data_IF_421172205076
#
_entry.id   IF_421172205076
#
_cell.length_a   1.000
_cell.length_b   1.000
_cell.length_c   1.000
_cell.angle_alpha   90.00
_cell.angle_beta   90.00
_cell.angle_gamma   90.00
#
_symmetry.space_group_name_H-M   'P 1'
#
loop_
_entity.id
_entity.type
_entity.pdbx_description
1 polymer ?
#
# COMPACT_ATOMS: atom_id res chain seq x y z
N UNK A 1 -36.64 -24.62 2.37
CA UNK A 1 -38.09 -24.67 2.22
C UNK A 1 -38.13 -24.88 1.07
N UNK A 2 -37.25 -24.68 -0.38
CA UNK A 2 -37.07 -24.68 -1.41
C UNK A 2 -37.48 -26.15 -2.26
N UNK A 3 -36.57 -27.42 -1.29
CA UNK A 3 -36.75 -28.68 -2.08
C UNK A 3 -38.12 -29.22 -1.45
N UNK A 4 -38.94 -28.64 -0.43
CA UNK A 4 -40.68 -29.19 -0.37
C UNK A 4 -41.31 -28.70 -1.46
N UNK A 5 -41.48 -27.56 -2.00
CA UNK A 5 -41.92 -26.99 -3.10
C UNK A 5 -41.73 -27.41 -4.22
N UNK A 6 -40.62 -27.95 -4.50
CA UNK A 6 -39.85 -29.20 -5.73
C UNK A 6 -40.58 -29.80 -5.93
N UNK A 7 -40.52 -30.78 -4.42
CA UNK A 7 -41.49 -32.21 -4.79
C UNK A 7 -43.11 -32.24 -4.97
N UNK A 8 -43.71 -31.05 -4.26
CA UNK A 8 -45.13 -31.09 -4.42
C UNK A 8 -45.24 -30.78 -5.67
N UNK A 9 -44.26 -30.01 -6.73
CA UNK A 9 -44.52 -29.44 -8.45
C UNK A 9 -44.81 -31.00 -8.98
N UNK A 10 -43.51 -31.18 -8.48
CA UNK A 10 -42.99 -33.01 -9.42
C UNK A 10 -44.32 -33.81 -8.86
N UNK A 11 -45.09 -34.42 -8.29
CA UNK A 11 -45.95 -34.79 -8.11
C UNK A 11 -47.47 -34.37 -8.44
N UNK A 12 -47.71 -33.01 -8.85
CA UNK A 12 -48.62 -32.39 -9.62
C UNK A 12 -48.83 -32.66 -11.38
N UNK A 13 -47.88 -32.48 -11.58
CA UNK A 13 -47.18 -33.09 -13.39
C UNK A 13 -47.27 -34.63 -13.52
N UNK A 14 -46.83 -35.58 -12.85
CA UNK A 14 -47.01 -36.84 -12.77
C UNK A 14 -48.65 -37.34 -12.67
N UNK A 15 -49.16 -36.83 -11.93
CA UNK A 15 -51.04 -36.63 -12.00
C UNK A 15 -51.67 -36.63 -13.54
N UNK A 16 -50.92 -35.33 -13.83
CA UNK A 16 -51.73 -34.40 -15.01
C UNK A 16 -50.74 -35.90 -16.27
N UNK A 17 -49.88 -35.85 -15.98
CA UNK A 17 -49.11 -36.98 -17.31
C UNK A 17 -49.49 -38.14 -17.40
N UNK A 18 -49.94 -38.94 -16.24
CA UNK A 18 -50.72 -39.93 -16.09
C UNK A 18 -52.13 -39.74 -16.32
N UNK A 19 -52.70 -39.16 -15.86
CA UNK A 19 -54.32 -38.93 -17.10
C UNK A 19 -54.27 -38.43 -18.04
N UNK A 20 -53.25 -37.98 -18.72
CA UNK A 20 -52.98 -37.90 -20.44
C UNK A 20 -53.17 -39.25 -20.98
N UNK A 21 -52.34 -39.76 -20.53
CA UNK A 21 -51.42 -41.22 -20.71
C UNK A 21 -52.70 -41.82 -21.01
N UNK A 22 -54.04 -41.88 -19.86
CA UNK A 22 -55.55 -42.75 -20.08
C UNK A 22 -55.93 -42.05 -20.89
N UNK A 23 -56.24 -40.83 -21.11
CA UNK A 23 -57.29 -40.41 -21.66
C UNK A 23 -56.67 -40.44 -23.40
N UNK A 24 -55.77 -40.72 -23.82
CA UNK A 24 -55.23 -40.66 -25.09
C UNK A 24 -55.67 -41.55 -25.70
N UNK A 25 -56.35 -42.90 -25.77
CA UNK A 25 -56.71 -43.52 -26.70
C UNK A 25 -58.10 -43.22 -26.77
N UNK A 26 -58.95 -43.11 -25.44
CA UNK A 26 -60.62 -42.34 -25.35
C UNK A 26 -60.61 -41.00 -26.67
N UNK A 27 -59.79 -40.22 -26.47
CA UNK A 27 -59.51 -39.01 -27.70
C UNK A 27 -59.77 -39.42 -28.75
N UNK A 28 -58.29 -40.45 -29.07
CA UNK A 28 -58.39 -40.62 -30.35
C UNK A 28 -59.28 -41.83 -31.07
N UNK A 29 -60.19 -42.56 -30.47
CA UNK A 29 -60.98 -43.22 -30.66
C UNK A 29 -62.34 -42.21 -31.31
N UNK A 30 -62.35 -41.43 -30.23
CA UNK A 30 -63.23 -40.84 -30.57
C UNK A 30 -63.49 -39.92 -31.88
N UNK A 31 -62.37 -39.17 -31.66
CA UNK A 31 -61.87 -38.51 -33.27
C UNK A 31 -62.01 -39.10 -34.35
N UNK A 32 -61.19 -40.61 -34.19
CA UNK A 32 -62.18 -41.71 -35.25
C UNK A 32 -63.49 -41.46 -35.65
N UNK A 33 -63.97 -42.18 -34.77
CA UNK A 33 -65.46 -41.73 -35.03
C UNK A 33 -65.82 -41.28 -35.21
N UNK A 34 -65.81 -39.67 -34.87
CA UNK A 34 -66.25 -38.26 -35.45
C UNK A 34 -66.21 -37.99 -37.10
N UNK A 35 -64.85 -38.68 -37.71
CA UNK A 35 -64.30 -38.80 -38.79
C UNK A 35 -65.23 -39.87 -39.82
N UNK A 36 -64.74 -41.08 -39.12
CA UNK A 36 -65.87 -42.03 -40.04
C UNK A 36 -67.17 -42.19 -40.04
N UNK A 37 -67.88 -41.93 -38.71
CA UNK A 37 -69.43 -41.98 -38.91
C UNK A 37 -70.35 -40.76 -38.54
N UNK A 38 -69.60 -39.42 -38.31
CA UNK A 38 -70.23 -37.98 -37.96
C UNK A 38 -70.79 -38.18 -36.80
N UNK A 39 -71.60 -37.18 -36.28
CA UNK A 39 -71.77 -36.97 -34.97
C UNK A 39 -72.96 -37.83 -33.87
N UNK A 40 -72.96 -39.01 -34.17
CA UNK A 40 -73.88 -40.10 -34.22
C UNK A 40 -73.53 -41.03 -32.83
N UNK A 41 -73.52 -40.87 -31.65
CA UNK A 41 -73.23 -41.60 -30.25
C UNK A 41 -73.92 -42.03 -30.09
N UNK A 42 -74.16 -43.18 -29.37
CA UNK A 42 -74.43 -44.66 -29.02
C UNK A 42 -75.01 -44.34 -27.99
N UNK A 43 -76.06 -44.86 -27.34
CA UNK A 43 -77.20 -45.03 -25.79
C UNK A 43 -76.25 -45.40 -25.26
N UNK A 44 -74.75 -46.01 -24.75
CA UNK A 44 -74.24 -46.48 -23.82
C UNK A 44 -72.69 -46.08 -24.06
N UNK A 45 -72.19 -44.36 -23.56
CA UNK A 45 -71.26 -44.11 -23.72
C UNK A 45 -69.83 -45.20 -22.91
N UNK A 46 -70.66 -45.22 -21.38
CA UNK A 46 -69.58 -45.64 -20.27
C UNK A 46 -69.12 -47.25 -21.26
N UNK A 47 -69.75 -48.01 -21.38
CA UNK A 47 -69.13 -49.25 -22.13
C UNK A 47 -68.52 -49.19 -22.90
N UNK A 48 -68.45 -48.09 -24.27
CA UNK A 48 -67.52 -48.17 -25.18
C UNK A 48 -66.39 -47.91 -24.88
N UNK A 49 -66.17 -46.74 -23.65
CA UNK A 49 -65.13 -46.33 -22.84
C UNK A 49 -64.36 -47.37 -22.32
N UNK A 50 -65.06 -48.09 -21.47
CA UNK A 50 -64.51 -49.33 -20.81
C UNK A 50 -63.77 -50.24 -22.09
N UNK A 51 -64.51 -50.44 -23.05
CA UNK A 51 -64.07 -51.54 -23.93
C UNK A 51 -62.76 -50.52 -24.73
N UNK A 52 -62.40 -49.29 -25.11
CA UNK A 52 -61.81 -48.71 -25.27
C UNK A 52 -60.58 -48.96 -24.42
N UNK A 53 -60.37 -48.93 -23.35
CA UNK A 53 -59.80 -49.15 -22.16
C UNK A 53 -58.90 -50.39 -22.11
N UNK A 54 -59.78 -51.43 -22.05
CA UNK A 54 -59.45 -53.13 -21.96
C UNK A 54 -58.69 -53.47 -23.50
N UNK A 55 -59.28 -53.00 -24.48
CA UNK A 55 -58.17 -53.15 -25.80
C UNK A 55 -57.13 -52.43 -26.19
N UNK A 56 -56.66 -50.91 -25.38
CA UNK A 56 -55.72 -50.60 -25.01
C UNK A 56 -54.57 -50.67 -23.88
N UNK A 57 -55.30 -51.73 -23.43
CA UNK A 57 -54.34 -52.22 -22.13
C UNK A 57 -52.45 -52.45 -22.16
N UNK A 58 -52.23 -52.64 -23.57
CA UNK A 58 -50.84 -53.10 -23.81
C UNK A 58 -50.40 -52.30 -23.77
N UNK A 59 -50.79 -50.69 -24.29
CA UNK A 59 -50.37 -49.44 -24.25
C UNK A 59 -50.19 -48.78 -23.10
N UNK A 60 -51.38 -48.94 -22.23
CA UNK A 60 -50.68 -48.13 -20.84
C UNK A 60 -50.34 -48.97 -20.11
N UNK A 61 -49.82 -50.57 -20.16
CA UNK A 61 -48.92 -51.15 -19.50
C UNK A 61 -47.78 -50.66 -19.59
N UNK A 62 -47.37 -50.68 -21.32
CA UNK A 62 -46.05 -49.90 -21.78
C UNK A 62 -45.42 -48.45 -21.55
N UNK A 63 -46.78 -47.74 -21.47
CA UNK A 63 -46.23 -46.26 -21.29
C UNK A 63 -46.22 -45.87 -19.03
N UNK A 64 -46.92 -47.19 -18.52
CA UNK A 64 -46.50 -46.48 -17.02
C UNK A 64 -45.68 -47.36 -17.35
N UNK A 65 -45.05 -48.34 -17.72
CA UNK A 65 -43.36 -48.91 -17.12
C UNK A 65 -42.52 -48.09 -17.21
N UNK A 66 -42.71 -46.97 -19.29
CA UNK A 66 -41.65 -46.63 -19.27
C UNK A 66 -41.37 -45.12 -18.53
N UNK A 67 -42.60 -45.05 -17.92
CA UNK A 67 -42.83 -43.78 -16.56
C UNK A 67 -42.15 -44.22 -15.62
N UNK A 68 -42.53 -45.14 -14.99
CA UNK A 68 -41.76 -45.59 -13.99
C UNK A 68 -40.21 -45.69 -14.35
N UNK A 69 -39.78 -46.64 -15.20
CA UNK A 69 -38.41 -46.56 -15.62
C UNK A 69 -37.57 -45.02 -15.39
N UNK A 70 -38.35 -43.96 -16.11
CA UNK A 70 -37.52 -42.72 -16.44
C UNK A 70 -37.95 -42.20 -14.57
N UNK A 71 -38.83 -42.23 -13.90
CA UNK A 71 -38.83 -41.77 -12.66
C UNK A 71 -37.83 -42.47 -11.87
N UNK A 72 -37.87 -43.83 -11.39
CA UNK A 72 -36.60 -44.66 -10.62
C UNK A 72 -35.56 -43.63 -11.21
N UNK A 73 -35.14 -44.15 -12.35
CA UNK A 73 -33.86 -43.26 -13.13
C UNK A 73 -33.19 -42.10 -12.59
N UNK A 74 -33.94 -40.95 -12.61
CA UNK A 74 -33.84 -39.39 -12.25
C UNK A 74 -33.66 -39.53 -11.08
N UNK A 75 -34.88 -40.03 -10.29
CA UNK A 75 -34.36 -40.41 -8.32
C UNK A 75 -33.55 -40.77 -8.04
N UNK A 76 -32.55 -41.90 -8.46
CA UNK A 76 -30.80 -42.26 -8.32
C UNK A 76 -29.86 -41.69 -8.55
N UNK A 77 -30.11 -40.92 -9.86
CA UNK A 77 -29.14 -40.03 -10.44
C UNK A 77 -29.35 -38.43 -9.36
N UNK A 78 -30.33 -38.38 -8.71
CA UNK A 78 -30.42 -37.10 -7.99
C UNK A 78 -29.54 -37.25 -6.44
N UNK A 79 -30.01 -38.66 -6.44
CA UNK A 79 -28.77 -39.53 -5.25
C UNK A 79 -27.53 -39.33 -5.08
N UNK A 80 -27.31 -40.01 -6.11
CA UNK A 80 -25.66 -39.78 -6.65
C UNK A 80 -25.41 -38.51 -6.89
N UNK A 81 -26.11 -37.46 -7.53
CA UNK A 81 -25.40 -36.10 -7.22
C UNK A 81 -25.56 -35.51 -6.27
N UNK A 82 -26.39 -35.98 -5.35
CA UNK A 82 -26.39 -35.33 -3.97
C UNK A 82 -25.51 -36.05 -2.93
N UNK A 83 -24.93 -37.49 -3.22
CA UNK A 83 -24.17 -38.30 -2.09
C UNK A 83 -22.40 -37.45 -2.92
N UNK A 84 -22.62 -37.05 -4.22
CA UNK A 84 -21.11 -36.70 -4.74
C UNK A 84 -20.92 -35.27 -4.30
N UNK A 85 -22.00 -34.29 -4.77
CA UNK A 85 -22.04 -32.72 -4.33
C UNK A 85 -21.60 -32.97 -2.28
N UNK A 86 -21.79 -33.70 -1.62
CA UNK A 86 -21.63 -33.62 -0.16
C UNK A 86 -19.99 -34.43 -0.19
N UNK A 87 -19.55 -35.14 -0.99
CA UNK A 87 -18.10 -35.62 -0.84
C UNK A 87 -17.29 -34.21 -1.56
N UNK A 88 -17.72 -33.52 -2.16
CA UNK A 88 -17.16 -32.39 -2.48
C UNK A 88 -16.60 -31.55 -1.97
N UNK A 89 -17.92 -31.14 -1.12
CA UNK A 89 -17.84 -30.02 0.47
C UNK A 89 -17.01 -30.60 1.20
N UNK A 90 -17.35 -31.75 1.51
CA UNK A 90 -16.31 -32.15 2.65
C UNK A 90 -14.80 -32.05 2.23
N UNK A 91 -14.65 -32.42 0.85
CA UNK A 91 -13.40 -32.35 0.37
C UNK A 91 -12.27 -31.31 0.41
N UNK A 92 -13.50 -29.89 -0.25
CA UNK A 92 -12.67 -28.87 0.19
C UNK A 92 -12.71 -27.89 1.20
N UNK A 93 -13.74 -28.52 2.32
CA UNK A 93 -13.06 -28.08 3.77
C UNK A 93 -12.03 -28.46 4.26
N UNK A 94 -11.94 -29.75 3.95
CA UNK A 94 -10.53 -30.36 3.98
C UNK A 94 -9.48 -29.89 3.85
N UNK A 95 -9.44 -29.83 2.17
CA UNK A 95 -8.36 -28.72 1.79
C UNK A 95 -8.11 -27.43 2.31
N UNK A 96 -9.25 -26.52 2.65
CA UNK A 96 -9.19 -25.23 3.13
C UNK A 96 -8.60 -25.67 4.43
N UNK A 97 -8.63 -25.96 5.62
CA UNK A 97 -8.29 -26.40 6.83
C UNK A 97 -7.06 -26.81 6.94
N UNK A 98 -6.67 -27.93 5.15
CA UNK A 98 -5.19 -28.15 5.61
C UNK A 98 -4.31 -26.68 5.04
N UNK A 99 -4.60 -26.11 3.88
CA UNK A 99 -3.99 -25.16 3.47
C UNK A 99 -4.07 -23.76 4.53
N UNK A 100 -5.15 -23.37 5.63
CA UNK A 100 -4.63 -22.72 6.64
C UNK A 100 -3.77 -22.99 7.66
N UNK A 101 -3.43 -24.51 7.56
CA UNK A 101 -2.74 -24.92 8.88
C UNK A 101 -0.80 -24.89 8.08
N UNK A 102 -1.16 -25.40 6.86
CA UNK A 102 0.40 -25.11 6.28
C UNK A 102 0.61 -23.86 6.30
N UNK A 103 -0.22 -23.15 6.10
CA UNK A 103 0.23 -20.80 6.02
C UNK A 103 0.71 -20.66 7.40
N UNK A 104 -0.06 -21.69 8.10
CA UNK A 104 0.33 -20.87 9.77
C UNK A 104 1.69 -21.25 9.98
N UNK A 105 1.90 -22.57 9.45
CA UNK A 105 3.24 -23.04 9.88
C UNK A 105 4.43 -22.79 8.79
N UNK A 106 4.08 -22.13 7.91
CA UNK A 106 5.01 -21.58 6.96
C UNK A 106 5.28 -19.86 7.49
N UNK A 107 4.05 -19.23 8.31
CA UNK A 107 4.40 -18.11 9.28
C UNK A 107 5.33 -18.49 9.99
N UNK A 108 5.44 -19.28 11.26
CA UNK A 108 5.99 -19.87 12.05
C UNK A 108 7.30 -19.86 11.53
N UNK A 109 7.43 -20.51 11.11
CA UNK A 109 8.85 -21.02 9.98
C UNK A 109 9.61 -19.74 9.69
N UNK A 110 8.76 -18.34 9.34
CA UNK A 110 9.32 -17.53 8.37
C UNK A 110 10.01 -16.79 9.89
N UNK A 111 8.68 -16.51 11.11
CA UNK A 111 8.85 -15.88 12.12
C UNK A 111 10.28 -16.56 13.09
N UNK A 112 10.54 -17.40 12.79
CA UNK A 112 11.61 -17.86 13.72
C UNK A 112 13.00 -17.98 13.05
N UNK A 113 12.56 -17.66 11.32
CA UNK A 113 14.18 -17.46 10.70
C UNK A 113 14.62 -15.87 10.88
N UNK A 114 13.25 -15.26 10.98
CA UNK A 114 13.65 -13.91 11.22
C UNK A 114 14.25 -13.68 12.39
N UNK A 115 13.77 -14.45 13.41
CA UNK A 115 14.24 -14.55 15.08
C UNK A 115 15.75 -14.41 15.16
N UNK A 116 16.27 -15.20 14.16
CA UNK A 116 17.82 -15.57 13.97
C UNK A 116 18.47 -13.98 14.24
N UNK A 117 17.29 -13.29 13.23
CA UNK A 117 18.72 -11.78 13.24
C UNK A 117 18.39 -11.01 13.89
N UNK A 118 17.66 -11.55 14.85
CA UNK A 118 17.03 -10.26 16.03
C UNK A 118 18.17 -9.66 17.22
N UNK A 119 18.82 -8.69 17.29
CA UNK A 119 20.07 -8.78 18.41
C UNK A 119 19.52 -8.91 20.09
N UNK A 120 20.16 -8.79 20.88
CA UNK A 120 20.03 -8.29 22.41
C UNK A 120 21.20 -7.56 22.75
N UNK A 121 20.97 -6.47 23.23
CA UNK A 121 21.52 -5.48 23.92
C UNK A 121 22.37 -5.50 25.63
N UNK A 122 22.87 -6.09 25.60
CA UNK A 122 23.77 -6.08 26.71
C UNK A 122 24.06 -4.86 27.48
N UNK A 123 23.75 -4.30 28.41
CA UNK A 123 24.15 -2.95 29.04
C UNK A 123 24.96 -3.83 30.48
N UNK A 124 26.50 -3.41 30.34
CA UNK A 124 27.34 -3.67 31.85
C UNK A 124 27.55 -1.92 32.00
N UNK A 125 27.51 -2.01 33.75
CA UNK A 125 27.68 -0.91 34.00
C UNK A 125 29.67 -1.26 34.88
N UNK A 126 30.15 -0.47 34.34
CA UNK A 126 31.28 -0.14 34.82
C UNK A 126 31.50 0.75 36.03
N UNK A 127 31.72 0.85 37.21
CA UNK A 127 31.61 1.45 38.36
C UNK A 127 31.31 2.80 38.71
N UNK A 128 31.50 3.65 37.29
CA UNK A 128 31.47 5.41 37.76
C UNK A 128 30.28 5.95 36.96
N UNK A 129 28.77 5.02 37.04
CA UNK A 129 27.76 5.28 36.12
C UNK A 129 27.84 5.01 34.69
N UNK A 130 29.12 4.48 34.18
CA UNK A 130 29.35 4.61 32.24
C UNK A 130 28.45 3.18 31.95
N UNK A 131 27.79 3.15 31.39
CA UNK A 131 27.14 2.17 30.67
C UNK A 131 27.38 1.92 29.68
N UNK A 132 28.37 0.41 29.12
CA UNK A 132 29.17 0.10 28.42
C UNK A 132 27.92 -0.65 27.42
N UNK A 133 27.53 -0.38 26.16
CA UNK A 133 26.42 -1.07 24.98
C UNK A 133 26.88 -2.27 24.24
N UNK A 134 27.20 -3.37 24.61
CA UNK A 134 27.38 -4.29 24.04
C UNK A 134 26.16 -5.15 22.77
N UNK A 135 26.52 -5.07 21.98
CA UNK A 135 25.92 -5.92 20.67
C UNK A 135 25.70 -7.60 21.29
N UNK A 136 25.16 -8.08 21.18
CA UNK A 136 25.22 -9.71 21.23
C UNK A 136 23.76 -10.25 19.92
N UNK A 137 24.48 -11.20 19.32
CA UNK A 137 23.60 -11.62 17.75
C UNK A 137 23.23 -13.39 18.60
N UNK A 138 22.65 -13.86 17.64
CA UNK A 138 22.25 -14.68 18.06
C UNK A 138 23.15 -16.04 17.48
N UNK A 139 23.92 -15.85 16.60
CA UNK A 139 25.51 -15.83 15.29
C UNK A 139 26.41 -14.79 15.20
N UNK A 140 27.18 -15.56 15.25
CA UNK A 140 28.81 -14.79 15.49
C UNK A 140 28.87 -14.02 13.76
N UNK A 141 28.29 -14.49 13.22
CA UNK A 141 28.99 -14.14 12.07
C UNK A 141 27.61 -12.92 11.19
N UNK A 142 26.65 -13.05 11.87
CA UNK A 142 25.49 -11.53 11.90
C UNK A 142 26.01 -10.76 12.77
N UNK A 143 25.36 -9.77 11.86
CA UNK A 143 25.89 -7.93 12.50
C UNK A 143 24.20 -6.93 11.96
N UNK A 144 24.29 -5.86 12.64
CA UNK A 144 23.49 -4.67 12.34
C UNK A 144 23.67 -4.09 11.63
N UNK A 145 22.88 -3.43 10.75
CA UNK A 145 23.31 -2.43 9.59
C UNK A 145 22.83 -0.93 10.58
N UNK A 146 23.10 0.15 9.74
CA UNK A 146 22.41 1.20 9.83
C UNK A 146 21.81 1.67 11.48
N UNK A 147 23.56 1.34 12.40
CA UNK A 147 23.14 1.91 13.92
C UNK A 147 23.04 3.43 14.45
N UNK A 148 22.09 3.52 15.07
CA UNK A 148 21.65 5.07 15.38
C UNK A 148 21.63 4.70 16.90
N UNK A 149 21.99 5.92 17.92
CA UNK A 149 22.02 6.10 19.04
C UNK A 149 21.60 7.11 19.44
N UNK A 150 20.36 7.16 20.10
CA UNK A 150 19.48 8.82 20.90
C UNK A 150 19.52 9.30 22.06
N UNK A 151 20.22 9.69 22.69
CA UNK A 151 20.61 10.02 23.87
C UNK A 151 19.18 10.87 24.65
N UNK A 152 18.69 10.78 25.46
CA UNK A 152 17.52 11.36 26.32
C UNK A 152 18.03 12.72 27.13
N UNK A 153 18.25 14.07 26.73
CA UNK A 153 19.12 15.34 27.48
C UNK A 153 17.61 15.89 28.56
N UNK A 154 17.49 15.30 29.47
CA UNK A 154 16.67 16.15 30.50
C UNK A 154 17.44 17.41 31.18
N UNK A 155 17.12 18.85 30.21
CA UNK A 155 16.87 20.02 30.56
C UNK A 155 16.04 20.68 30.36
N UNK A 156 15.45 21.13 31.59
CA UNK A 156 13.85 21.59 31.96
C UNK A 156 13.86 22.73 31.04
N UNK A 157 13.98 23.33 30.49
CA UNK A 157 13.84 24.76 29.56
C UNK A 157 13.79 24.48 27.97
N UNK A 158 13.89 22.97 27.33
CA UNK A 158 13.20 23.35 26.30
C UNK A 158 12.72 21.40 25.61
N UNK A 159 11.44 21.44 25.75
CA UNK A 159 10.94 20.41 25.41
C UNK A 159 11.13 19.57 24.06
N UNK A 160 12.37 19.31 23.79
CA UNK A 160 12.87 18.62 22.16
C UNK A 160 13.93 17.83 22.48
N UNK A 161 13.88 16.52 22.97
CA UNK A 161 14.36 15.32 22.67
C UNK A 161 14.57 15.04 21.29
N UNK A 162 15.93 14.66 20.40
CA UNK A 162 17.01 13.77 20.72
C UNK A 162 17.64 14.18 19.64
N UNK A 163 18.89 14.05 20.12
CA UNK A 163 20.60 14.30 18.95
C UNK A 163 20.77 12.73 19.18
N UNK A 164 21.01 12.23 17.80
CA UNK A 164 20.86 11.20 16.88
C UNK A 164 22.26 11.08 16.55
N UNK A 165 23.28 10.40 16.91
CA UNK A 165 24.30 9.63 16.42
C UNK A 165 24.56 9.01 15.75
N UNK A 166 25.00 8.62 14.42
CA UNK A 166 25.28 7.66 13.62
C UNK A 166 26.49 7.12 14.42
N UNK A 167 26.10 5.61 14.80
CA UNK A 167 27.48 5.09 15.84
C UNK A 167 28.29 4.28 14.36
N UNK A 168 27.60 3.56 13.31
CA UNK A 168 28.64 2.79 12.98
C UNK A 168 27.78 2.52 11.54
N UNK A 169 28.13 1.68 10.39
CA UNK A 169 27.00 1.36 9.71
C UNK A 169 27.43 0.34 9.80
N UNK A 170 28.10 -0.76 10.01
CA UNK A 170 27.64 -2.11 10.65
C UNK A 170 28.32 -2.25 11.94
N UNK A 171 27.74 -3.19 12.77
CA UNK A 171 28.16 -3.58 14.12
C UNK A 171 27.91 -5.49 14.30
N UNK A 172 29.05 -5.74 14.64
CA UNK A 172 29.32 -7.38 14.93
C UNK A 172 28.78 -7.86 16.33
N UNK A 173 28.33 -9.18 16.41
CA UNK A 173 28.01 -9.30 17.59
C UNK A 173 29.50 -9.10 18.62
N UNK A 174 29.45 -9.07 19.59
CA UNK A 174 30.48 -8.63 21.14
C UNK A 174 30.65 -7.38 20.24
N UNK A 175 30.94 -6.81 19.89
CA UNK A 175 31.42 -5.44 19.37
C UNK A 175 30.45 -4.06 20.79
N UNK A 176 31.23 -3.49 21.01
CA UNK A 176 30.99 -2.32 22.20
C UNK A 176 29.84 -1.13 20.59
N UNK A 177 28.92 -1.37 21.17
CA UNK A 177 27.44 0.00 20.67
C UNK A 177 28.61 1.34 20.91
N UNK A 178 28.12 1.88 22.45
CA UNK A 178 28.67 3.08 22.82
C UNK A 178 28.76 2.95 24.44
N UNK A 179 29.76 3.64 24.43
CA UNK A 179 29.74 4.21 25.91
C UNK A 179 29.40 5.41 26.81
N UNK A 180 27.90 5.25 27.28
CA UNK A 180 27.29 6.28 27.88
C UNK A 180 26.83 6.89 29.11
N UNK A 181 26.66 7.88 29.91
CA UNK A 181 26.15 8.00 31.01
C UNK A 181 24.89 8.49 30.88
N UNK A 182 23.92 7.76 30.66
CA UNK A 182 22.29 8.16 30.61
C UNK A 182 21.57 6.71 31.44
N UNK A 183 20.55 7.27 31.74
CA UNK A 183 19.67 6.14 32.25
C UNK A 183 18.44 6.24 31.48
N UNK A 184 18.34 6.68 30.16
CA UNK A 184 17.67 6.54 29.17
C UNK A 184 18.13 6.54 28.08
N UNK A 185 18.01 5.79 26.89
CA UNK A 185 18.41 6.05 25.53
C UNK A 185 17.47 4.76 25.03
N UNK A 186 18.08 5.21 23.11
CA UNK A 186 17.11 4.69 22.78
C UNK A 186 18.11 4.01 21.24
N UNK A 187 18.13 2.84 20.85
CA UNK A 187 18.81 2.39 19.41
C UNK A 187 17.38 1.83 17.99
N UNK A 188 17.97 2.71 17.17
CA UNK A 188 17.99 2.01 16.23
C UNK A 188 18.67 1.30 15.10
N UNK A 189 18.17 0.28 14.52
CA UNK A 189 18.84 0.03 13.62
C UNK A 189 18.09 -1.47 12.20
N UNK A 190 18.86 -1.47 11.42
CA UNK A 190 18.15 -2.74 10.91
C UNK A 190 19.23 -3.71 10.57
N UNK A 191 18.39 -5.29 10.45
CA UNK A 191 18.91 -6.94 10.44
C UNK A 191 19.35 -6.75 8.75
N UNK A 192 20.22 -8.04 8.61
CA UNK A 192 20.91 -8.04 7.66
C UNK A 192 19.40 -8.67 6.42
N UNK A 193 18.42 -8.79 6.94
CA UNK A 193 17.28 -8.90 6.28
C UNK A 193 16.52 -7.64 5.87
N UNK A 194 17.10 -6.61 6.34
CA UNK A 194 16.56 -5.62 6.48
C UNK A 194 15.23 -5.10 7.44
N UNK A 195 15.07 -6.27 8.17
CA UNK A 195 14.00 -5.81 9.63
C UNK A 195 14.12 -4.43 10.43
N UNK A 196 13.54 -3.57 10.38
CA UNK A 196 13.87 -2.81 11.64
C UNK A 196 13.83 -2.95 13.13
N UNK A 197 14.90 -2.37 13.78
CA UNK A 197 15.25 -2.69 15.32
C UNK A 197 14.83 -1.10 15.70
N UNK A 198 13.47 -1.05 17.13
CA UNK A 198 13.92 -0.29 17.53
C UNK A 198 13.76 -0.49 19.42
N UNK A 199 14.78 -0.30 19.94
CA UNK A 199 15.31 -0.67 21.66
C UNK A 199 15.61 0.51 22.27
N UNK A 200 14.90 0.42 23.40
CA UNK A 200 14.59 1.25 24.94
C UNK A 200 15.23 0.80 25.59
N UNK A 201 16.33 1.26 26.42
CA UNK A 201 16.87 1.33 27.54
C UNK A 201 16.07 2.26 28.83
N UNK A 202 15.03 2.24 29.48
CA UNK A 202 13.90 2.63 30.38
C UNK A 202 14.55 3.15 31.45
N UNK A 203 14.71 4.23 32.93
CA UNK A 203 15.17 4.36 33.80
C UNK A 203 15.99 3.45 34.53
N UNK A 204 17.25 3.17 34.07
CA UNK A 204 18.21 2.45 34.58
C UNK A 204 18.30 0.95 34.39
N UNK A 205 17.21 0.22 34.26
CA UNK A 205 17.30 -0.99 34.26
C UNK A 205 15.86 -1.59 33.23
N UNK A 206 14.96 -0.67 32.58
CA UNK A 206 13.62 -1.62 32.39
C UNK A 206 14.38 -1.18 30.45
N UNK A 207 14.64 -2.72 29.65
CA UNK A 207 14.64 -3.08 28.26
C UNK A 207 13.41 -3.45 27.57
N UNK A 208 13.11 -2.63 26.52
CA UNK A 208 12.45 -2.65 25.40
C UNK A 208 12.75 -3.29 24.05
N UNK A 209 11.93 -3.96 23.91
CA UNK A 209 12.91 -4.75 22.29
C UNK A 209 11.77 -4.62 21.03
N UNK A 210 11.55 -3.70 19.88
CA UNK A 210 10.68 -3.82 19.46
C UNK A 210 11.00 -4.37 17.94
N UNK A 211 10.42 -4.61 17.02
CA UNK A 211 10.72 -5.02 15.46
C UNK A 211 9.42 -4.25 14.75
N UNK A 212 9.52 -3.30 13.90
CA UNK A 212 8.66 -3.24 12.73
C UNK A 212 8.11 -4.30 11.72
N UNK A 213 6.72 -4.84 11.81
CA UNK A 213 6.51 -6.03 10.74
C UNK A 213 6.67 -5.53 9.63
N UNK A 214 6.71 -6.25 8.26
CA UNK A 214 6.41 -5.93 7.28
C UNK A 214 5.26 -5.35 6.59
N UNK A 215 5.22 -4.71 5.69
CA UNK A 215 4.06 -3.39 5.69
C UNK A 215 3.85 -2.29 6.92
N UNK A 216 4.11 -2.55 8.18
CA UNK A 216 3.85 -2.09 9.34
C UNK A 216 3.98 -0.39 9.43
N UNK A 217 2.73 0.58 9.52
CA UNK A 217 3.63 1.74 9.59
C UNK A 217 4.54 2.16 10.94
N UNK A 218 5.52 2.53 10.67
CA UNK A 218 6.55 2.72 11.84
C UNK A 218 5.55 3.99 13.09
N UNK A 219 4.54 5.28 11.95
CA UNK A 219 4.64 6.26 12.77
C UNK A 219 3.00 5.54 13.88
N UNK A 220 2.49 4.41 14.03
CA UNK A 220 1.33 3.92 14.51
C UNK A 220 2.21 3.28 15.69
N UNK A 221 1.49 3.65 17.26
CA UNK A 221 0.66 4.81 17.45
C UNK A 221 0.93 6.17 16.93
N UNK A 222 0.34 7.12 16.92
CA UNK A 222 0.75 8.09 16.04
C UNK A 222 0.07 9.75 17.22
N UNK A 223 0.76 10.49 17.46
CA UNK A 223 0.51 12.15 18.41
C UNK A 223 -0.87 12.41 17.61
N UNK A 224 -1.09 12.62 16.34
CA UNK A 224 -2.07 13.38 15.45
C UNK A 224 -3.47 12.47 15.44
N UNK A 225 -4.39 13.01 17.02
CA UNK A 225 -5.57 12.45 17.62
C UNK A 225 -5.51 11.49 18.25
N UNK A 226 -5.37 11.64 19.64
CA UNK A 226 -5.79 10.66 20.55
C UNK A 226 -4.49 9.38 20.57
N UNK A 227 -3.73 9.58 21.00
CA UNK A 227 -3.05 8.83 22.02
C UNK A 227 -3.82 7.99 23.14
N UNK A 228 -5.46 8.40 23.62
CA UNK A 228 -6.42 7.94 24.37
C UNK A 228 -7.00 6.81 23.45
N UNK A 229 -6.53 6.67 21.99
CA UNK A 229 -6.82 5.54 21.26
C UNK A 229 -5.98 4.55 21.16
N UNK A 230 -4.88 4.22 22.14
CA UNK A 230 -4.04 2.97 22.05
C UNK A 230 -4.42 1.99 21.73
N UNK A 231 -4.32 0.72 21.10
CA UNK A 231 -4.74 -0.28 20.82
C UNK A 231 -3.56 -1.15 20.73
N UNK A 232 -3.93 -1.95 21.60
CA UNK A 232 -2.57 -2.82 21.63
C UNK A 232 -2.57 -3.81 20.56
N UNK A 233 -4.17 -4.62 19.95
CA UNK A 233 -4.07 -4.72 18.79
C UNK A 233 -3.70 -4.90 17.36
N UNK A 234 -3.98 -3.30 16.94
CA UNK A 234 -3.37 -2.30 16.12
C UNK A 234 -1.89 -2.46 16.09
N UNK A 235 -1.43 -2.06 17.77
CA UNK A 235 -0.01 -1.72 17.12
C UNK A 235 0.51 -3.23 17.18
N UNK A 236 0.24 -4.45 17.91
CA UNK A 236 0.78 -5.50 17.35
C UNK A 236 0.49 -5.80 15.84
N UNK A 237 -0.69 -5.13 15.22
CA UNK A 237 -0.16 -5.38 13.44
C UNK A 237 1.12 -4.54 12.92
N UNK A 238 1.60 -3.73 13.27
CA UNK A 238 2.27 -2.75 12.82
C UNK A 238 3.89 -3.33 13.80
N UNK A 239 3.75 -3.56 15.16
CA UNK A 239 5.33 -3.76 15.76
C UNK A 239 5.50 -4.82 16.73
N UNK A 240 6.17 -5.69 16.63
CA UNK A 240 6.58 -6.85 17.46
C UNK A 240 7.46 -6.78 18.81
N UNK A 241 7.58 -7.45 19.51
CA UNK A 241 7.99 -7.65 20.93
C UNK A 241 8.99 -8.72 20.74
N UNK A 242 10.27 -8.62 21.01
CA UNK A 242 11.30 -9.85 21.13
C UNK A 242 11.78 -9.91 22.52
N UNK A 243 12.93 -10.85 22.58
CA UNK A 243 13.68 -11.55 23.97
C UNK A 243 12.70 -10.89 25.41
N UNK A 244 11.12 -11.22 24.80
CA UNK A 244 10.35 -11.17 26.28
C UNK A 244 9.80 -12.60 26.79
N UNK A 245 9.75 -13.32 27.74
CA UNK A 245 9.84 -14.25 28.55
C UNK A 245 8.24 -14.01 28.70
N UNK A 246 7.29 -13.33 29.51
CA UNK A 246 6.37 -12.81 29.61
C UNK A 246 5.59 -11.88 28.70
N UNK A 247 3.48 -12.47 28.09
CA UNK A 247 2.86 -11.58 27.88
C UNK A 247 2.40 -10.22 29.13
N UNK A 248 3.39 -9.73 29.19
CA UNK A 248 3.36 -8.52 30.40
C UNK A 248 3.69 -7.49 29.04
N UNK A 249 3.15 -7.70 28.44
CA UNK A 249 2.79 -5.81 27.94
C UNK A 249 2.02 -5.27 28.85
N UNK A 250 2.29 -4.71 29.76
CA UNK A 250 2.21 -3.61 30.26
C UNK A 250 2.25 -2.35 29.17
N UNK A 251 0.34 -2.63 29.10
CA UNK A 251 0.13 -1.61 27.74
C UNK A 251 0.22 -0.05 28.35
N UNK A 252 0.77 -0.12 29.27
CA UNK A 252 1.41 1.54 29.91
C UNK A 252 3.16 1.53 29.67
N UNK A 253 3.60 0.81 29.99
CA UNK A 253 5.06 0.76 28.92
C UNK A 253 5.12 0.85 27.73
N UNK A 254 4.18 0.45 27.64
CA UNK A 254 4.84 0.49 25.82
C UNK A 254 4.20 1.93 25.30
N UNK A 255 2.96 2.61 25.91
CA UNK A 255 2.39 3.78 25.31
C UNK A 255 3.54 4.55 25.75
N UNK A 256 4.45 4.62 27.23
CA UNK A 256 5.18 5.33 27.27
C UNK A 256 5.99 5.75 26.41
N UNK A 257 6.76 4.15 25.98
CA UNK A 257 7.74 3.81 24.76
C UNK A 257 7.52 4.53 23.50
N UNK A 258 6.47 4.46 23.53
CA UNK A 258 5.66 4.83 21.76
C UNK A 258 5.84 6.26 21.72
N UNK A 259 5.50 6.90 22.54
CA UNK A 259 5.59 8.26 23.00
C UNK A 259 6.41 8.82 23.24
N UNK A 260 7.62 8.35 23.99
CA UNK A 260 9.30 8.49 23.77
C UNK A 260 10.06 8.59 22.47
N UNK A 261 9.62 7.55 21.41
CA UNK A 261 10.03 7.26 20.33
C UNK A 261 9.39 7.92 19.23
N UNK A 262 8.90 8.56 19.12
CA UNK A 262 7.68 8.99 17.98
C UNK A 262 8.46 9.70 16.72
N UNK A 263 9.69 10.94 16.87
CA UNK A 263 10.41 11.67 16.40
C UNK A 263 11.56 10.60 15.76
N UNK A 264 12.00 9.19 16.91
CA UNK A 264 12.35 8.63 16.19
C UNK A 264 11.90 7.52 15.09
N UNK A 265 10.51 7.46 15.31
CA UNK A 265 9.98 6.40 14.03
C UNK A 265 8.88 7.24 13.18
N UNK A 266 9.27 8.61 12.89
CA UNK A 266 9.13 9.67 12.04
C UNK A 266 10.18 9.42 11.33
N UNK A 267 11.59 9.39 11.83
CA UNK A 267 12.66 8.93 10.67
C UNK A 267 12.50 7.51 10.26
N UNK A 268 12.23 6.41 11.49
CA UNK A 268 11.96 5.06 10.67
C UNK A 268 11.21 4.88 9.57
N UNK A 269 9.92 5.96 9.32
CA UNK A 269 8.94 6.17 8.35
C UNK A 269 9.56 6.56 7.44
N UNK A 270 10.45 7.65 7.50
CA UNK A 270 10.58 8.66 6.48
C UNK A 270 11.17 8.09 5.46
N UNK A 271 10.33 7.96 4.17
CA UNK A 271 10.26 7.36 3.30
C UNK A 271 10.93 8.76 1.95
N UNK A 272 11.85 8.93 1.63
CA UNK A 272 12.58 9.93 0.84
C UNK A 272 11.44 9.88 -0.70
N UNK A 273 11.22 8.43 -1.10
CA UNK A 273 10.68 8.11 -2.76
C UNK A 273 9.39 8.32 -2.24
N UNK A 274 9.07 9.03 -1.41
CA UNK A 274 7.47 9.70 -1.26
C UNK A 274 7.27 10.76 -1.25
N UNK A 275 8.88 11.49 -0.77
CA UNK A 275 8.39 13.03 -1.25
C UNK A 275 8.74 13.49 -2.64
N UNK A 276 9.49 12.39 -3.27
CA UNK A 276 9.50 12.66 -4.96
C UNK A 276 8.64 11.57 -5.78
N UNK A 277 7.66 11.10 -5.27
CA UNK A 277 6.67 10.32 -5.31
C UNK A 277 6.18 10.37 -7.12
N UNK A 278 5.89 11.51 -7.39
CA UNK A 278 5.55 11.93 -8.77
C UNK A 278 5.77 12.08 -9.91
N UNK A 279 7.34 12.30 -9.16
CA UNK A 279 8.87 12.61 -10.02
C UNK A 279 8.87 10.95 -10.75
N UNK A 280 9.39 10.12 -9.31
CA UNK A 280 9.00 8.60 -9.97
C UNK A 280 8.02 8.06 -10.73
N UNK A 281 6.90 8.48 -10.22
CA UNK A 281 5.62 7.79 -10.61
C UNK A 281 5.54 8.64 -12.14
N UNK A 282 6.08 8.80 -13.19
CA UNK A 282 5.71 9.96 -14.04
C UNK A 282 6.12 9.22 -15.51
N UNK A 283 4.97 8.71 -16.53
CA UNK A 283 5.61 7.81 -17.27
C UNK A 283 5.79 8.78 -18.59
N UNK A 284 5.82 10.21 -18.72
CA UNK A 284 5.95 11.28 -20.15
C UNK A 284 7.23 12.27 -19.37
N UNK A 285 7.64 12.68 -20.34
CA UNK A 285 8.59 13.99 -19.99
C UNK A 285 8.17 15.30 -19.50
N UNK A 286 6.72 15.26 -20.04
CA UNK A 286 5.96 15.98 -20.06
C UNK A 286 5.22 16.06 -17.91
N UNK A 287 5.19 14.88 -18.02
CA UNK A 287 4.96 14.57 -16.17
C UNK A 287 6.14 14.69 -15.57
N UNK A 288 7.21 14.37 -15.71
CA UNK A 288 7.98 14.31 -15.03
C UNK A 288 8.69 15.74 -14.52
N UNK A 289 8.84 16.72 -15.81
CA UNK A 289 8.95 17.86 -15.16
C UNK A 289 7.96 18.82 -14.41
N UNK A 290 6.41 19.04 -14.84
CA UNK A 290 5.62 19.10 -14.45
C UNK A 290 5.77 18.52 -12.45
N UNK A 291 5.79 17.22 -12.41
CA UNK A 291 5.61 16.57 -11.28
C UNK A 291 7.03 17.02 -10.46
N UNK A 292 8.08 17.05 -11.09
CA UNK A 292 9.32 17.54 -10.16
C UNK A 292 9.41 19.07 -9.24
N UNK A 293 8.82 19.76 -10.19
CA UNK A 293 8.56 21.35 -9.51
C UNK A 293 7.99 21.36 -8.01
N UNK A 294 6.75 20.50 -8.17
CA UNK A 294 6.11 20.09 -6.49
C UNK A 294 6.25 19.52 -5.80
N UNK A 295 7.34 18.19 -6.32
CA UNK A 295 8.49 17.54 -5.23
C UNK A 295 9.37 18.15 -4.60
N UNK A 296 9.82 19.41 -5.42
CA UNK A 296 11.08 19.93 -4.70
C UNK A 296 10.48 21.02 -3.62
N UNK A 297 9.25 21.51 -3.95
CA UNK A 297 8.64 21.76 -2.92
C UNK A 297 9.09 20.96 -1.51
N UNK A 298 8.34 20.08 -1.38
CA UNK A 298 8.13 18.80 -0.85
C UNK A 298 9.55 18.73 -0.22
N UNK A 299 10.69 18.37 -0.36
CA UNK A 299 11.92 18.34 -0.44
C UNK A 299 13.02 19.52 0.05
N UNK A 300 12.18 20.87 0.24
CA UNK A 300 12.54 21.99 0.71
C UNK A 300 12.35 22.38 2.11
N UNK A 301 10.93 21.43 2.26
CA UNK A 301 10.25 21.96 3.29
C UNK A 301 10.62 21.08 4.40
N UNK A 302 11.41 19.85 3.90
CA UNK A 302 11.96 18.53 4.57
C UNK A 302 13.09 18.68 5.59
N UNK A 303 13.01 18.74 7.00
CA UNK A 303 14.25 19.19 7.68
C UNK A 303 15.02 18.02 7.68
N UNK A 304 14.64 16.57 6.88
CA UNK A 304 16.12 15.82 6.82
C UNK A 304 16.91 15.73 5.47
N UNK A 305 16.92 16.98 4.68
CA UNK A 305 17.06 16.97 3.22
C UNK A 305 18.28 18.04 3.78
N UNK A 306 20.13 18.25 3.40
CA UNK A 306 20.36 18.85 2.74
C UNK A 306 19.96 20.14 1.65
N UNK A 307 20.03 21.71 1.88
CA UNK A 307 19.89 22.53 0.49
C UNK A 307 20.83 22.37 -0.15
N UNK A 308 21.74 21.65 -0.32
CA UNK A 308 22.71 21.67 -1.20
C UNK A 308 22.40 20.72 -2.23
N UNK A 309 21.88 19.96 -1.39
CA UNK A 309 21.30 18.32 -2.39
C UNK A 309 19.90 19.22 -3.57
N UNK A 310 19.30 20.13 -2.48
CA UNK A 310 17.93 20.44 -3.27
C UNK A 310 18.82 21.53 -4.47
N UNK A 311 19.90 21.98 -4.27
CA UNK A 311 20.14 22.81 -5.30
C UNK A 311 20.80 22.28 -6.78
N UNK A 312 21.67 21.03 -6.71
CA UNK A 312 22.03 20.18 -7.49
C UNK A 312 20.47 19.32 -8.32
N UNK A 313 19.54 19.49 -7.52
CA UNK A 313 18.30 19.03 -8.53
C UNK A 313 17.84 19.81 -9.39
N UNK A 314 17.73 21.50 -8.53
CA UNK A 314 17.31 22.65 -9.12
C UNK A 314 18.15 22.82 -10.31
N UNK A 315 19.52 22.38 -10.49
CA UNK A 315 20.66 22.90 -11.69
C UNK A 315 20.65 21.89 -12.61
N UNK A 316 20.56 20.71 -12.09
CA UNK A 316 20.00 19.92 -13.08
C UNK A 316 19.07 19.62 -14.05
N UNK A 317 18.04 20.08 -13.33
CA UNK A 317 16.46 20.37 -14.16
C UNK A 317 16.97 21.72 -15.01
N UNK A 318 17.50 22.69 -14.62
CA UNK A 318 17.66 24.07 -15.22
C UNK A 318 18.59 23.69 -16.86
N UNK A 319 19.78 23.15 -16.44
CA UNK A 319 20.56 22.70 -17.65
C UNK A 319 19.99 21.65 -18.39
N UNK A 320 19.21 21.04 -18.13
CA UNK A 320 18.36 20.15 -18.98
C UNK A 320 17.73 20.58 -19.68
N UNK A 321 16.12 21.71 -19.22
CA UNK A 321 15.73 22.66 -19.98
C UNK A 321 16.53 23.68 -21.15
N UNK A 322 17.31 24.33 -20.54
CA UNK A 322 18.90 24.99 -21.58
C UNK A 322 19.11 24.28 -22.56
N UNK A 323 19.77 23.03 -22.49
CA UNK A 323 20.53 21.92 -23.27
C UNK A 323 19.48 21.88 -24.35
N UNK A 324 17.96 21.92 -24.07
CA UNK A 324 16.82 21.02 -25.09
C UNK A 324 15.74 22.05 -24.65
N UNK A 325 16.40 23.30 -24.70
CA UNK A 325 15.07 24.58 -24.90
C UNK A 325 13.58 24.34 -25.72
N UNK A 326 14.11 23.52 -27.60
CA UNK A 326 13.41 23.59 -28.33
C UNK A 326 12.39 22.15 -28.08
N UNK A 327 12.55 21.68 -26.91
CA UNK A 327 11.66 20.86 -26.57
C UNK A 327 10.86 21.13 -25.47
N UNK A 328 10.80 22.05 -25.21
CA UNK A 328 10.03 23.51 -24.27
C UNK A 328 8.98 24.11 -24.97
N UNK A 329 7.62 23.40 -25.22
CA UNK A 329 6.61 24.41 -26.40
C UNK A 329 6.00 25.08 -25.42
N UNK A 330 6.03 26.67 -25.68
CA UNK A 330 4.47 27.04 -24.80
C UNK A 330 3.12 27.19 -25.74
N UNK A 331 2.69 26.35 -25.11
CA UNK A 331 1.09 26.05 -25.30
C UNK A 331 0.41 27.83 -25.24
N UNK A 332 0.31 28.44 -26.33
CA UNK A 332 -0.68 29.40 -26.60
C UNK A 332 -2.46 29.23 -26.29
N UNK A 333 -2.88 28.60 -25.12
CA UNK A 333 -4.26 28.50 -24.67
C UNK A 333 -4.46 29.85 -23.96
N UNK A 334 -5.51 30.40 -24.27
CA UNK A 334 -5.99 31.49 -23.71
C UNK A 334 -5.93 32.52 -21.94
N UNK A 335 -4.95 31.65 -21.44
CA UNK A 335 -4.78 32.19 -20.18
C UNK A 335 -3.64 32.62 -20.34
N UNK A 336 -3.82 34.23 -19.63
CA UNK A 336 -2.13 34.96 -19.53
C UNK A 336 -1.41 34.74 -18.34
N UNK A 337 0.26 34.67 -18.19
CA UNK A 337 0.40 34.24 -16.82
C UNK A 337 0.30 35.39 -16.48
N UNK A 338 0.34 35.39 -15.05
CA UNK A 338 0.49 36.25 -13.73
C UNK A 338 1.54 37.09 -13.43
N UNK A 339 1.86 37.62 -14.41
CA UNK A 339 2.94 38.76 -14.55
C UNK A 339 2.78 39.22 -13.46
N UNK A 340 1.96 39.64 -12.19
CA UNK A 340 2.26 40.45 -11.14
C UNK A 340 2.95 39.58 -10.05
N UNK A 341 2.46 38.23 -10.03
CA UNK A 341 2.74 37.32 -9.23
C UNK A 341 4.20 37.17 -9.58
N UNK A 342 4.89 36.70 -10.45
CA UNK A 342 5.67 36.58 -10.73
C UNK A 342 6.92 37.32 -10.70
N UNK A 343 6.43 38.87 -10.91
CA UNK A 343 7.43 39.98 -10.32
C UNK A 343 7.39 40.10 -9.28
N UNK A 344 6.55 39.72 -8.34
CA UNK A 344 6.55 39.74 -6.84
C UNK A 344 7.39 38.77 -6.52
N UNK A 345 7.75 37.61 -6.53
CA UNK A 345 8.31 36.95 -6.65
C UNK A 345 10.08 37.01 -6.97
N UNK A 346 10.14 37.69 -7.72
CA UNK A 346 11.81 38.13 -7.99
C UNK A 346 11.83 39.01 -7.06
N UNK A 347 11.14 40.14 -6.96
CA UNK A 347 11.12 41.11 -6.19
C UNK A 347 11.98 40.35 -4.79
N UNK A 348 10.79 39.21 -4.53
CA UNK A 348 11.11 38.92 -2.66
C UNK A 348 12.16 38.36 -2.68
N UNK A 349 13.04 37.85 -3.83
CA UNK A 349 14.20 36.90 -3.85
C UNK A 349 15.53 37.97 -4.22
N UNK A 350 14.84 39.12 -4.91
CA UNK A 350 15.91 40.56 -4.43
C UNK A 350 15.53 40.91 -3.31
N UNK A 351 14.80 41.25 -2.57
CA UNK A 351 14.71 41.80 -1.36
C UNK A 351 15.45 40.78 0.11
N UNK A 352 15.74 39.54 -0.63
CA UNK A 352 16.30 38.69 0.15
C UNK A 352 18.18 38.57 -0.12
N UNK A 353 18.66 39.76 -0.81
CA UNK A 353 19.78 40.44 -1.12
C UNK A 353 20.11 39.58 -2.21
N UNK A 354 19.70 38.99 -2.94
CA UNK A 354 20.05 38.43 -4.59
C UNK A 354 19.94 39.29 -5.46
N UNK A 355 21.05 39.80 -5.86
CA UNK A 355 21.16 41.70 -6.69
C UNK A 355 20.42 41.34 -8.34
N UNK A 356 19.92 40.21 -8.67
CA UNK A 356 19.92 39.61 -10.06
C UNK A 356 18.39 40.29 -10.54
N UNK A 357 18.47 40.71 -11.63
CA UNK A 357 17.18 41.33 -12.25
C UNK A 357 16.44 40.74 -13.03
N UNK A 358 14.80 40.20 -12.96
CA UNK A 358 14.72 39.76 -14.42
C UNK A 358 13.28 40.35 -13.74
N UNK A 359 12.47 40.42 -15.48
CA UNK A 359 11.44 41.54 -15.65
C UNK A 359 10.55 40.74 -16.50
N UNK A 360 9.42 40.28 -15.98
CA UNK A 360 7.94 39.42 -16.63
C UNK A 360 7.88 40.54 -17.40
N UNK A 361 7.47 39.91 -18.79
CA UNK A 361 6.67 41.09 -19.64
C UNK A 361 5.83 40.25 -20.05
N UNK A 362 4.45 40.82 -20.46
CA UNK A 362 2.99 40.42 -21.11
C UNK A 362 3.50 39.83 -22.37
N UNK A 363 4.41 39.96 -23.27
CA UNK A 363 4.64 39.33 -24.05
C UNK A 363 5.31 37.90 -23.77
N UNK A 364 6.15 37.07 -22.89
CA UNK A 364 6.68 36.27 -22.28
C UNK A 364 6.63 34.88 -23.43
N UNK A 365 7.84 34.49 -24.16
CA UNK A 365 7.65 33.45 -24.77
C UNK A 365 8.36 32.46 -25.01
N UNK A 366 8.56 31.62 -25.41
CA UNK A 366 9.55 30.10 -25.32
C UNK A 366 11.22 31.06 -25.72
N UNK A 367 11.37 32.15 -26.67
CA UNK A 367 12.53 32.83 -26.19
C UNK A 367 12.82 33.38 -25.15
N UNK A 368 12.20 33.81 -24.32
CA UNK A 368 12.44 34.21 -22.75
C UNK A 368 12.63 33.28 -21.55
N UNK A 369 12.38 32.06 -21.94
CA UNK A 369 12.89 30.94 -21.16
C UNK A 369 14.14 30.86 -21.03
N UNK A 370 15.01 30.58 -22.35
CA UNK A 370 16.47 30.84 -22.02
C UNK A 370 16.80 31.55 -20.86
N UNK A 371 16.40 33.00 -20.88
CA UNK A 371 16.90 34.15 -20.34
C UNK A 371 16.41 33.74 -18.44
N UNK A 372 15.01 33.38 -18.72
CA UNK A 372 14.43 32.61 -16.88
C UNK A 372 15.73 31.65 -17.06
N UNK A 373 15.83 30.68 -17.33
CA UNK A 373 16.55 29.98 -16.89
C UNK A 373 18.21 30.22 -16.30
N UNK A 374 18.66 31.32 -17.19
CA UNK A 374 19.77 31.71 -17.09
C UNK A 374 19.94 32.68 -14.90
N UNK A 375 18.92 33.36 -15.17
CA UNK A 375 18.52 34.08 -14.38
C UNK A 375 18.32 33.34 -13.03
N UNK A 376 17.58 32.05 -13.20
CA UNK A 376 17.43 31.20 -12.09
C UNK A 376 18.71 30.33 -11.65
N UNK A 377 19.53 30.10 -12.67
CA UNK A 377 20.56 29.30 -12.49
C UNK A 377 21.57 30.49 -11.61
N UNK A 378 21.63 31.91 -11.76
CA UNK A 378 22.59 32.44 -10.91
C UNK A 378 21.86 33.13 -9.32
N UNK A 379 20.46 32.42 -9.49
CA UNK A 379 19.98 32.78 -7.82
C UNK A 379 20.04 31.30 -7.30
N UNK A 380 20.36 30.53 -7.64
CA UNK A 380 20.61 28.93 -7.32
C UNK A 380 22.60 29.07 -6.83
N UNK A 381 23.41 29.83 -7.81
CA UNK A 381 24.30 30.18 -7.53
C UNK A 381 24.92 30.79 -6.46
N UNK A 382 23.66 32.19 -6.22
CA UNK A 382 23.91 32.91 -5.17
C UNK A 382 23.62 32.16 -3.62
N UNK A 383 22.57 31.07 -4.25
CA UNK A 383 22.31 30.37 -2.38
C UNK A 383 23.26 29.68 -2.28
N UNK A 384 23.75 29.08 -2.94
CA UNK A 384 25.22 27.77 -2.60
C UNK A 384 26.41 28.79 -2.03
N UNK A 385 26.53 29.83 -1.61
CA UNK A 385 27.87 30.71 -1.81
C UNK A 385 27.13 31.16 -0.31
N UNK A 386 25.83 31.28 -0.07
CA UNK A 386 25.79 31.70 1.28
C UNK A 386 26.03 30.85 2.47
N UNK A 387 26.33 31.75 3.59
CA UNK A 387 26.73 30.64 4.78
C UNK A 387 26.07 29.98 5.50
N UNK A 388 26.40 28.52 5.93
CA UNK A 388 25.30 27.36 6.86
C UNK A 388 24.09 27.89 7.41
N UNK A 389 24.50 29.61 8.29
CA UNK A 389 23.73 30.08 9.15
C UNK A 389 22.23 30.90 8.96
N UNK A 390 22.48 30.50 6.98
CA UNK A 390 21.72 31.18 6.32
C UNK A 390 20.41 30.77 5.89
N UNK A 391 20.15 29.37 6.12
CA UNK A 391 19.43 28.36 5.79
C UNK A 391 17.69 28.29 5.44
N UNK A 392 17.16 29.18 6.84
CA UNK A 392 16.01 29.94 6.58
C UNK A 392 15.80 31.08 5.09
N UNK A 393 17.03 31.79 5.18
CA UNK A 393 16.57 32.77 3.90
C UNK A 393 17.16 31.82 2.16
N UNK A 394 17.92 30.97 2.41
CA UNK A 394 18.36 30.38 1.29
C UNK A 394 16.56 29.63 0.99
N UNK A 395 16.35 28.77 1.93
CA UNK A 395 15.20 27.99 1.92
C UNK A 395 14.45 28.96 1.27
N UNK A 396 13.66 29.95 1.83
CA UNK A 396 12.49 30.88 1.12
C UNK A 396 13.00 31.49 -0.55
N UNK A 397 14.15 31.83 -0.83
CA UNK A 397 14.57 31.36 -2.11
C UNK A 397 13.93 30.51 -3.29
N UNK A 398 14.59 29.35 -2.25
CA UNK A 398 14.25 28.06 -3.36
C UNK A 398 12.72 27.93 -3.53
N UNK A 399 11.91 28.30 -2.61
CA UNK A 399 10.96 28.25 -2.83
C UNK A 399 9.80 29.51 -3.64
N UNK A 400 10.70 30.50 -3.37
CA UNK A 400 10.35 31.47 -4.65
C UNK A 400 10.55 31.17 -6.06
N UNK A 401 11.58 29.87 -6.28
CA UNK A 401 11.84 29.36 -7.32
C UNK A 401 11.59 28.23 -7.59
N UNK A 402 11.09 27.76 -7.10
CA UNK A 402 9.94 26.95 -7.56
C UNK A 402 8.51 27.24 -7.80
N UNK A 403 7.68 28.23 -6.95
CA UNK A 403 6.62 29.17 -7.42
C UNK A 403 6.70 30.00 -8.38
N UNK A 404 7.91 30.32 -9.12
CA UNK A 404 8.04 31.14 -10.53
C UNK A 404 7.74 29.82 -11.41
N UNK A 405 8.81 29.00 -11.08
CA UNK A 405 8.34 27.51 -12.14
C UNK A 405 7.30 26.71 -12.10
N UNK A 406 6.75 26.77 -10.71
CA UNK A 406 5.25 25.84 -11.20
C UNK A 406 4.49 26.89 -11.94
N UNK A 407 4.18 28.40 -11.63
CA UNK A 407 3.37 29.22 -12.94
C UNK A 407 3.46 29.20 -14.05
N UNK A 408 4.92 29.42 -14.28
CA UNK A 408 5.49 29.34 -15.96
C UNK A 408 5.23 27.52 -16.59
N UNK A 409 5.55 26.60 -15.80
CA UNK A 409 5.17 25.51 -16.42
C UNK A 409 3.84 24.82 -16.38
N UNK A 410 3.20 25.90 -16.25
CA UNK A 410 1.39 25.59 -16.45
C UNK A 410 1.15 25.77 -18.14
N UNK A 411 1.97 26.49 -18.30
CA UNK A 411 2.56 26.76 -19.85
C UNK A 411 2.74 26.11 -20.82
N UNK A 412 4.27 25.29 -20.37
CA UNK A 412 4.86 24.65 -20.82
C UNK A 412 4.45 23.09 -21.22
N UNK A 413 4.09 22.58 -22.85
CA UNK A 413 4.17 21.33 -22.88
C UNK A 413 6.10 20.52 -23.13
N UNK A 414 6.21 19.13 -22.48
CA UNK A 414 7.46 18.97 -23.06
C UNK A 414 7.80 18.23 -24.12
N UNK A 415 8.16 17.86 -25.19
CA UNK A 415 8.15 17.28 -26.09
C UNK A 415 8.11 15.42 -26.14
N UNK A 416 7.72 14.77 -26.61
CA UNK A 416 7.78 13.09 -26.19
C UNK A 416 9.01 12.54 -26.76
N UNK A 417 9.59 13.44 -27.10
CA UNK A 417 11.35 12.68 -27.84
C UNK A 417 11.97 12.85 -26.70
N UNK A 418 11.81 13.40 -25.42
CA UNK A 418 12.33 13.39 -23.98
C UNK A 418 11.77 12.10 -23.04
N UNK A 419 10.82 11.05 -23.89
CA UNK A 419 10.29 10.25 -23.01
C UNK A 419 11.68 9.19 -22.86
N UNK A 420 12.25 8.63 -24.01
CA UNK A 420 13.09 7.83 -23.63
C UNK A 420 13.94 7.85 -23.05
N UNK A 421 14.18 9.75 -22.72
CA UNK A 421 15.89 10.14 -21.22
C UNK A 421 15.32 9.91 -20.06
N UNK A 422 13.72 9.94 -19.28
CA UNK A 422 12.92 9.99 -18.28
C UNK A 422 13.58 8.93 -17.25
N UNK A 423 14.06 7.50 -17.50
CA UNK A 423 14.60 6.56 -16.52
C UNK A 423 16.33 7.11 -16.36
N UNK A 424 16.59 7.80 -17.08
CA UNK A 424 18.41 8.34 -16.73
C UNK A 424 17.99 10.05 -15.77
N UNK A 425 16.82 10.33 -16.33
CA UNK A 425 16.67 11.65 -15.68
C UNK A 425 16.10 11.47 -14.06
N UNK A 426 14.86 10.47 -13.56
CA UNK A 426 15.06 9.97 -12.71
C UNK A 426 16.39 9.18 -11.65
N UNK A 427 16.81 8.68 -12.42
CA UNK A 427 17.97 7.96 -11.78
C UNK A 427 19.05 9.52 -10.99
N UNK A 428 19.34 10.21 -11.85
CA UNK A 428 20.48 11.54 -11.61
C UNK A 428 19.37 11.77 -9.75
N UNK A 429 18.03 12.31 -10.35
CA UNK A 429 17.57 12.75 -9.09
C UNK A 429 17.56 12.14 -7.70
N UNK A 430 17.22 10.92 -8.13
CA UNK A 430 17.56 9.94 -6.79
C UNK A 430 18.16 9.65 -6.53
N UNK A 431 19.76 9.80 -7.24
CA UNK A 431 21.26 9.88 -6.46
C UNK A 431 21.45 11.25 -6.26
N UNK A 432 21.19 12.05 -6.17
CA UNK A 432 21.55 13.28 -5.63
C UNK A 432 20.75 13.45 -4.25
N UNK A 433 19.27 13.10 -3.71
CA UNK A 433 18.82 12.91 -2.58
C UNK A 433 19.64 12.11 -1.39
N UNK A 434 20.39 12.89 -0.70
CA UNK A 434 21.10 12.61 0.40
C UNK A 434 20.23 12.93 1.61
N UNK A 435 19.71 12.09 2.89
CA UNK A 435 19.51 12.61 4.00
C UNK A 435 20.63 12.96 5.02
N UNK A 436 20.76 13.63 5.54
CA UNK A 436 21.57 14.44 6.56
C UNK A 436 21.92 13.54 8.26
#
# INVERSE_FOLDING_TARGET
>A
MESKNNLRLKKSFLGIFITLILMFPIIMKTIQHIIFHGFNFSQSPFISVVNIVVQNFSFYATALSITFTVFVFIQNENKRNEEQNEKDRIRSEEEAKENEKNREIRIKELEAIKDKYRPTFIIEENGTNNKNIVLLMRDENLYLEDVLLYKLFTNYQSSNYQSSRKIASNIKSGDPVSNIIADSFFITAKTQIGEVILFGYLNGGIKIHKYLKDNGNPLYPSEAKDFKEYNQKEVNKNWGSYNTIERDNDNLLDQLFFHYTIELRKNIGYNFTNLIKQTLKSSTANEFFHSLIPDLQKLINSKSINLKYINKIMRFMLNTIENKIDMFQFNGINDELDIDYLQKRVKNITNRGCNQAFNFDNSFRESDLSDLITYLDNVISFCEIQAPNADNKVKEILLYICEILVEVFNFITVNKSLDDEIISYKTIIFNYIKIN
#
